data_IF_602699271536
#
_entry.id   IF_602699271536
#
_cell.length_a   1.000
_cell.length_b   1.000
_cell.length_c   1.000
_cell.angle_alpha   90.00
_cell.angle_beta   90.00
_cell.angle_gamma   90.00
#
_symmetry.space_group_name_H-M   'P 1'
#
loop_
_entity.id
_entity.type
_entity.pdbx_description
1 polymer ?
#
# COMPACT_ATOMS: atom_id res chain seq x y z
N UNK A 1 -5.35 -34.10 -21.79
CA UNK A 1 -5.77 -32.67 -21.75
C UNK A 1 -4.25 -31.76 -21.83
N UNK A 2 -4.42 -31.04 -22.83
CA UNK A 2 -2.64 -30.11 -23.09
C UNK A 2 -2.31 -29.34 -22.84
N UNK A 3 -1.01 -29.26 -22.01
CA UNK A 3 -0.76 -28.27 -20.92
C UNK A 3 -0.61 -26.88 -22.16
N UNK A 4 -1.46 -25.87 -22.04
CA UNK A 4 -1.15 -24.46 -22.71
C UNK A 4 0.31 -23.78 -22.01
N UNK A 5 0.75 -23.28 -23.14
CA UNK A 5 1.78 -22.75 -23.42
C UNK A 5 2.21 -21.88 -21.79
N UNK A 6 1.24 -21.23 -21.54
CA UNK A 6 0.69 -20.25 -20.05
C UNK A 6 1.30 -21.55 -19.11
N UNK A 7 1.16 -22.57 -18.62
CA UNK A 7 1.36 -23.15 -17.90
C UNK A 7 3.01 -24.11 -18.03
N UNK A 8 3.23 -23.77 -18.97
CA UNK A 8 4.93 -23.73 -18.59
C UNK A 8 5.91 -23.02 -17.80
N UNK A 9 6.82 -23.90 -16.95
CA UNK A 9 7.63 -23.21 -15.92
C UNK A 9 8.00 -21.74 -16.07
N UNK A 10 8.75 -21.81 -17.20
CA UNK A 10 9.81 -20.74 -17.79
C UNK A 10 8.56 -19.31 -17.68
N UNK A 11 7.19 -19.34 -17.94
CA UNK A 11 6.40 -18.07 -17.80
C UNK A 11 6.19 -17.98 -16.58
N UNK A 12 6.31 -18.81 -15.46
CA UNK A 12 6.13 -18.50 -14.31
C UNK A 12 7.00 -17.81 -13.69
N UNK A 13 8.59 -17.59 -14.64
CA UNK A 13 9.33 -16.15 -14.33
C UNK A 13 9.22 -15.58 -14.99
N UNK A 14 8.19 -14.99 -15.95
CA UNK A 14 7.87 -13.73 -16.80
C UNK A 14 6.49 -12.79 -16.28
N UNK A 15 6.54 -11.38 -16.37
CA UNK A 15 5.55 -10.83 -15.84
C UNK A 15 4.40 -11.09 -16.90
N UNK A 16 3.09 -11.70 -17.01
CA UNK A 16 2.49 -11.93 -17.46
C UNK A 16 1.17 -10.75 -17.86
N UNK A 17 1.91 -9.56 -16.88
CA UNK A 17 0.13 -8.95 -16.76
C UNK A 17 1.21 -7.19 -16.10
N UNK A 18 0.80 -6.10 -16.90
CA UNK A 18 0.69 -4.77 -16.90
C UNK A 18 0.59 -4.65 -15.64
N UNK A 19 2.15 -4.01 -14.46
CA UNK A 19 1.72 -3.53 -13.10
C UNK A 19 1.16 -2.94 -12.74
N UNK A 20 0.91 -1.59 -13.88
CA UNK A 20 -0.18 -0.48 -13.36
C UNK A 20 -1.57 -1.27 -13.80
N UNK A 21 -1.97 -1.79 -15.26
CA UNK A 21 -3.80 -2.22 -14.83
C UNK A 21 -3.60 -3.41 -15.13
N UNK A 22 -3.23 -4.11 -15.34
CA UNK A 22 -2.89 -5.64 -14.85
C UNK A 22 -3.71 -6.58 -16.00
N UNK A 23 -3.55 -5.65 -17.08
CA UNK A 23 -3.99 -6.34 -18.37
C UNK A 23 -2.92 -6.91 -19.39
N UNK A 24 -3.33 -8.44 -19.66
CA UNK A 24 -2.03 -8.92 -20.64
C UNK A 24 -1.03 -8.64 -21.38
N UNK A 25 0.12 -8.34 -21.26
CA UNK A 25 1.27 -8.08 -22.19
C UNK A 25 0.78 -8.82 -23.48
N UNK A 26 1.40 -8.08 -24.22
CA UNK A 26 1.42 -8.72 -25.88
C UNK A 26 2.75 -8.87 -25.88
N UNK A 27 3.57 -7.69 -26.39
CA UNK A 27 4.93 -7.67 -26.85
C UNK A 27 6.01 -8.02 -26.30
N UNK A 28 7.26 -8.33 -26.80
CA UNK A 28 8.33 -8.75 -26.22
C UNK A 28 8.53 -7.18 -25.04
N UNK A 29 8.92 -6.27 -25.33
CA UNK A 29 9.82 -5.24 -24.81
C UNK A 29 8.42 -5.31 -23.31
N UNK A 30 6.92 -4.87 -23.65
CA UNK A 30 6.22 -5.12 -22.69
C UNK A 30 6.40 -6.43 -21.50
N UNK A 31 6.71 -7.10 -21.99
CA UNK A 31 6.62 -8.81 -20.91
C UNK A 31 8.26 -8.53 -20.50
N UNK A 32 8.90 -7.88 -20.96
CA UNK A 32 10.83 -7.93 -20.22
C UNK A 32 10.59 -7.06 -19.12
N UNK A 33 9.96 -5.84 -19.41
CA UNK A 33 9.84 -4.54 -18.67
C UNK A 33 8.50 -4.60 -17.75
N UNK A 34 7.71 -4.98 -17.75
CA UNK A 34 6.46 -5.28 -16.97
C UNK A 34 5.60 -4.35 -17.49
N UNK A 35 5.62 -3.75 -18.19
CA UNK A 35 4.87 -2.51 -18.06
C UNK A 35 4.32 -2.05 -20.02
N UNK A 36 3.04 -2.09 -20.05
CA UNK A 36 2.58 -1.66 -21.52
C UNK A 36 2.77 -0.45 -22.24
N UNK A 37 2.69 -0.55 -23.48
CA UNK A 37 2.96 0.90 -24.08
C UNK A 37 2.08 2.57 -23.51
N UNK A 38 0.80 2.25 -23.27
CA UNK A 38 -0.14 2.86 -23.08
C UNK A 38 0.03 3.55 -21.72
N UNK A 39 0.79 2.18 -20.94
CA UNK A 39 0.59 2.74 -19.02
C UNK A 39 2.00 3.60 -18.84
N UNK A 40 3.34 2.86 -20.09
CA UNK A 40 5.01 3.75 -20.28
C UNK A 40 4.74 5.06 -20.50
N UNK A 41 3.70 5.63 -21.43
CA UNK A 41 3.27 6.87 -21.64
C UNK A 41 2.62 7.49 -20.34
N UNK A 42 1.69 7.27 -20.14
CA UNK A 42 0.56 7.77 -19.26
C UNK A 42 1.34 7.92 -18.02
N UNK A 43 2.85 7.26 -17.39
CA UNK A 43 2.93 7.28 -15.82
C UNK A 43 4.58 7.78 -15.94
N UNK A 44 4.90 8.62 -17.16
CA UNK A 44 6.20 8.61 -17.23
C UNK A 44 7.13 7.59 -17.57
N UNK A 45 6.89 6.26 -17.36
CA UNK A 45 8.07 5.39 -17.34
C UNK A 45 9.16 5.91 -18.05
N UNK A 46 8.55 6.32 -19.54
CA UNK A 46 9.95 5.76 -20.65
C UNK A 46 10.38 7.44 -20.73
N UNK A 47 10.47 8.39 -19.59
CA UNK A 47 11.26 9.69 -19.45
C UNK A 47 13.00 9.38 -19.87
N UNK A 48 13.23 9.87 -20.74
CA UNK A 48 15.08 9.78 -21.12
C UNK A 48 15.87 9.80 -20.42
N UNK A 49 15.71 10.74 -19.67
CA UNK A 49 17.21 11.96 -18.66
C UNK A 49 17.08 11.15 -17.60
N UNK A 50 17.53 9.66 -17.42
CA UNK A 50 17.68 8.84 -16.73
C UNK A 50 19.42 8.55 -16.68
N UNK A 51 20.10 8.49 -15.75
CA UNK A 51 21.27 7.72 -15.47
C UNK A 51 21.06 6.06 -15.58
N UNK A 52 21.67 5.85 -16.61
CA UNK A 52 22.11 3.57 -16.86
C UNK A 52 22.01 3.09 -15.50
N UNK A 53 22.35 3.09 -14.87
CA UNK A 53 22.06 2.58 -13.16
C UNK A 53 20.60 2.94 -12.49
N UNK A 54 20.16 4.10 -12.94
CA UNK A 54 18.56 3.86 -12.35
C UNK A 54 18.02 3.41 -13.02
N UNK A 55 18.09 3.85 -14.62
CA UNK A 55 17.42 3.19 -15.58
C UNK A 55 16.48 1.51 -15.11
N UNK A 56 17.86 1.27 -14.88
CA UNK A 56 18.21 -0.69 -14.41
C UNK A 56 17.64 -1.02 -13.67
N UNK A 57 17.62 0.25 -12.52
CA UNK A 57 16.74 -0.23 -10.97
C UNK A 57 15.22 -0.02 -11.00
N UNK A 58 15.24 1.04 -11.95
CA UNK A 58 13.34 0.88 -12.32
C UNK A 58 12.64 0.26 -12.87
N UNK A 59 13.88 -0.54 -14.29
CA UNK A 59 12.89 -1.60 -15.07
C UNK A 59 12.93 -2.95 -14.18
N UNK A 60 13.27 -2.94 -13.26
CA UNK A 60 13.73 -3.84 -11.88
C UNK A 60 12.37 -3.82 -11.14
N UNK A 61 12.27 -2.79 -10.89
CA UNK A 61 11.62 -2.77 -9.24
C UNK A 61 9.70 -2.95 -10.53
N UNK A 62 9.57 -2.22 -11.65
CA UNK A 62 8.39 -2.46 -12.12
C UNK A 62 8.27 -4.11 -12.70
N UNK A 63 9.05 -4.69 -12.98
CA UNK A 63 8.91 -5.71 -13.44
C UNK A 63 8.77 -6.43 -12.47
N UNK A 64 9.22 -6.28 -11.28
CA UNK A 64 9.03 -7.34 -10.10
C UNK A 64 7.31 -6.65 -9.34
N UNK A 65 7.06 -5.49 -9.95
CA UNK A 65 5.57 -5.21 -9.48
C UNK A 65 4.85 -5.85 -10.27
N UNK A 66 4.97 -6.09 -11.76
CA UNK A 66 4.26 -6.60 -12.34
C UNK A 66 3.97 -7.89 -11.90
N UNK A 67 4.73 -8.76 -11.83
CA UNK A 67 5.02 -9.99 -11.21
C UNK A 67 4.43 -10.61 -10.22
N UNK A 68 5.28 -10.18 -9.00
CA UNK A 68 4.91 -9.99 -7.48
C UNK A 68 4.07 -9.15 -6.63
N UNK A 69 3.69 -8.13 -7.69
CA UNK A 69 2.76 -7.24 -6.94
C UNK A 69 2.03 -6.91 -5.88
N UNK A 70 1.58 -8.28 -5.58
CA UNK A 70 0.18 -8.68 -4.14
C UNK A 70 1.32 -9.54 -3.11
N UNK A 71 2.46 -9.11 -3.45
CA UNK A 71 3.25 -9.42 -1.89
C UNK A 71 3.38 -8.54 -0.87
N UNK A 72 4.17 -8.70 -0.24
CA UNK A 72 4.25 -7.62 1.39
C UNK A 72 5.08 -6.84 0.40
N UNK A 73 6.11 -6.91 -0.53
CA UNK A 73 7.65 -5.76 -1.15
C UNK A 73 7.43 -5.50 -1.91
N UNK A 74 5.96 -5.41 -2.47
CA UNK A 74 5.05 -4.62 -2.96
C UNK A 74 5.55 -3.02 -2.96
N UNK A 75 4.94 -2.71 -1.97
CA UNK A 75 5.39 -1.59 -0.97
C UNK A 75 6.41 -1.01 -0.88
N UNK A 76 7.67 -1.91 -0.55
CA UNK A 76 8.88 -1.40 -0.63
C UNK A 76 9.43 -1.12 -1.57
N UNK A 77 9.11 -1.76 -3.19
CA UNK A 77 9.76 -1.20 -4.19
C UNK A 77 8.53 0.05 -4.28
N UNK A 78 7.52 0.48 -4.29
CA UNK A 78 6.76 1.53 -4.29
C UNK A 78 7.19 2.38 -4.08
N UNK A 79 7.78 2.49 -2.75
CA UNK A 79 8.51 3.58 -1.92
C UNK A 79 9.80 3.75 -2.56
N UNK A 80 10.47 2.78 -2.96
CA UNK A 80 11.94 2.62 -3.82
C UNK A 80 11.39 3.55 -5.18
N UNK A 81 10.70 3.60 -5.37
CA UNK A 81 10.07 4.30 -6.75
C UNK A 81 9.51 5.65 -6.64
N UNK A 82 9.00 6.30 -5.79
CA UNK A 82 8.85 7.60 -5.28
C UNK A 82 9.91 8.10 -5.07
N UNK A 83 11.08 7.68 -4.31
CA UNK A 83 12.07 8.27 -4.25
C UNK A 83 13.40 8.52 -4.97
N UNK A 84 12.85 7.88 -6.43
CA UNK A 84 13.42 7.82 -7.87
C UNK A 84 12.44 8.84 -8.45
N UNK A 85 11.50 9.47 -8.05
CA UNK A 85 11.14 10.39 -8.73
C UNK A 85 9.86 10.12 -9.40
N UNK A 86 9.24 8.41 -9.68
CA UNK A 86 8.23 8.08 -10.26
C UNK A 86 6.59 7.95 -9.74
N UNK A 87 6.51 9.02 -9.00
CA UNK A 87 4.95 9.71 -8.06
C UNK A 87 3.92 9.15 -8.93
N UNK A 88 3.51 9.61 -10.23
CA UNK A 88 2.40 8.69 -10.82
C UNK A 88 2.32 7.53 -11.15
N UNK A 89 3.73 7.15 -11.56
CA UNK A 89 3.37 5.46 -11.70
C UNK A 89 3.08 4.86 -10.27
N UNK A 90 3.23 5.21 -9.23
CA UNK A 90 3.04 4.42 -7.93
C UNK A 90 1.78 4.78 -7.66
N UNK A 91 1.35 6.28 -7.81
CA UNK A 91 -0.34 6.51 -7.72
C UNK A 91 -1.17 5.40 -8.41
N UNK A 92 -0.30 5.17 -9.74
CA UNK A 92 -1.28 4.06 -10.45
C UNK A 92 -1.48 2.94 -10.17
N UNK A 93 -0.46 2.08 -9.42
CA UNK A 93 0.19 0.88 -9.24
C UNK A 93 -0.33 0.64 -7.75
N UNK A 94 -0.53 1.61 -7.15
CA UNK A 94 -1.19 1.61 -5.73
C UNK A 94 -3.15 1.56 -5.95
N UNK A 95 -3.39 2.32 -7.28
CA UNK A 95 -4.94 2.04 -7.62
C UNK A 95 -5.32 0.52 -7.65
N UNK A 96 -4.03 -0.49 -8.30
CA UNK A 96 -4.45 -1.33 -8.41
C UNK A 96 -3.96 -2.68 -7.25
N UNK A 97 -3.33 -2.16 -6.45
CA UNK A 97 -2.93 -3.04 -5.33
C UNK A 97 -3.73 -2.35 -3.68
N UNK A 98 -4.84 -1.96 -3.74
CA UNK A 98 -6.49 -2.02 -3.13
C UNK A 98 -6.52 -3.36 -2.63
N UNK A 99 -6.89 -4.36 -3.21
CA UNK A 99 -6.61 -6.03 -2.89
C UNK A 99 -6.09 -6.26 -1.66
N UNK A 100 -4.69 -5.39 -1.50
CA UNK A 100 -3.66 -5.79 -0.41
C UNK A 100 -3.94 -4.95 1.39
N UNK A 101 -4.79 -4.05 1.14
CA UNK A 101 -4.97 -3.63 1.92
C UNK A 101 -5.90 -3.60 3.36
N UNK A 102 -5.05 -4.17 4.03
CA UNK A 102 -6.43 -4.63 5.36
C UNK A 102 -6.38 -3.56 6.23
N UNK A 103 -5.51 -2.16 6.32
CA UNK A 103 -6.27 -1.58 6.83
C UNK A 103 -5.87 0.21 6.42
N UNK A 104 -7.39 0.82 6.55
CA UNK A 104 -7.68 1.95 5.98
C UNK A 104 -7.46 3.51 7.27
N UNK A 105 -6.76 4.28 6.88
CA UNK A 105 -7.05 5.51 7.57
C UNK A 105 -7.41 6.90 6.83
N UNK A 106 -8.94 7.45 7.48
CA UNK A 106 -9.73 8.41 6.43
C UNK A 106 -9.43 10.11 7.44
N UNK A 107 -9.62 10.87 6.76
CA UNK A 107 -9.56 12.03 7.46
C UNK A 107 -10.94 12.52 7.77
N UNK A 108 -11.69 12.93 9.02
CA UNK A 108 -12.95 13.49 8.95
C UNK A 108 -12.64 15.04 8.51
N UNK A 109 -13.54 15.35 7.18
CA UNK A 109 -14.12 16.42 6.58
C UNK A 109 -14.39 17.43 7.47
N UNK A 110 -13.84 18.90 7.61
CA UNK A 110 -14.32 19.82 7.92
C UNK A 110 -13.94 19.73 9.60
N UNK A 111 -13.26 18.55 10.49
CA UNK A 111 -12.92 18.91 11.70
C UNK A 111 -12.01 19.65 12.10
N UNK A 112 -12.39 20.50 13.78
CA UNK A 112 -11.53 21.31 13.68
C UNK A 112 -11.29 20.86 15.68
N UNK A 113 -10.03 20.47 15.59
CA UNK A 113 -8.69 20.52 15.12
C UNK A 113 -9.11 19.15 14.13
N UNK A 114 -8.18 19.24 13.13
CA UNK A 114 -7.95 17.91 11.82
C UNK A 114 -8.18 16.41 13.12
N UNK A 115 -9.23 15.41 12.39
CA UNK A 115 -9.35 14.42 13.19
C UNK A 115 -9.10 13.19 12.03
N UNK A 116 -8.92 12.08 12.57
CA UNK A 116 -8.71 10.61 11.47
C UNK A 116 -9.72 9.88 12.50
N UNK A 117 -10.12 9.18 11.49
CA UNK A 117 -10.64 7.47 11.11
C UNK A 117 -10.39 6.51 11.17
N UNK A 118 -9.66 5.28 12.05
CA UNK A 118 -9.11 4.12 11.13
C UNK A 118 -10.29 2.76 11.12
N UNK A 119 -10.24 2.11 9.59
CA UNK A 119 -11.29 1.13 9.41
C UNK A 119 -10.24 -0.39 9.54
N UNK A 120 -10.51 -0.84 10.08
CA UNK A 120 -10.01 -2.38 10.43
C UNK A 120 -10.87 -4.19 9.36
N UNK A 121 -11.29 -3.54 8.16
CA UNK A 121 -11.83 -4.81 7.32
C UNK A 121 -12.03 -5.90 8.11
N UNK A 122 -10.70 -6.60 8.21
CA UNK A 122 -11.05 -8.07 8.93
C UNK A 122 -10.62 -8.37 10.26
N UNK A 123 -10.96 -7.33 11.55
CA UNK A 123 -11.06 -7.02 12.35
C UNK A 123 -12.37 -6.87 12.92
N UNK A 124 -13.56 -6.44 11.76
CA UNK A 124 -15.06 -6.35 12.05
C UNK A 124 -15.23 -7.80 12.80
N UNK A 125 -14.89 -8.58 11.92
CA UNK A 125 -15.35 -10.28 11.93
C UNK A 125 -14.77 -11.03 13.07
N UNK A 126 -13.88 -10.71 14.38
CA UNK A 126 -13.23 -12.00 15.08
C UNK A 126 -12.99 -11.21 16.59
N UNK A 127 -12.25 -12.35 17.18
CA UNK A 127 -11.50 -11.76 18.71
C UNK A 127 -10.66 -10.66 18.39
N UNK A 128 -10.58 -9.99 17.25
CA UNK A 128 -9.32 -9.04 17.35
C UNK A 128 -10.13 -7.92 17.09
N UNK A 129 -11.14 -7.78 17.05
CA UNK A 129 -12.09 -6.58 17.60
C UNK A 129 -11.76 -6.02 18.74
N UNK A 130 -11.79 -6.97 19.93
CA UNK A 130 -11.84 -6.88 21.22
C UNK A 130 -10.56 -5.93 21.73
N UNK A 131 -9.42 -6.19 20.94
CA UNK A 131 -7.96 -5.89 21.01
C UNK A 131 -7.86 -5.02 21.03
N UNK A 132 -8.15 -4.28 19.25
CA UNK A 132 -8.50 -3.04 18.66
C UNK A 132 -9.15 -2.43 19.39
N UNK A 133 -9.65 -2.34 20.14
CA UNK A 133 -10.86 -1.52 20.61
C UNK A 133 -10.29 -1.23 22.02
N UNK A 134 -9.52 -2.25 22.98
CA UNK A 134 -8.47 -1.63 24.12
C UNK A 134 -7.04 -0.83 23.58
N UNK A 135 -6.70 -1.16 22.58
CA UNK A 135 -5.75 -0.45 21.84
C UNK A 135 -5.51 0.65 21.66
N UNK A 136 -6.80 1.06 20.77
CA UNK A 136 -7.29 2.48 20.28
C UNK A 136 -7.36 3.61 21.42
N UNK A 137 -7.67 2.85 22.77
CA UNK A 137 -7.92 3.94 24.44
C UNK A 137 -6.52 4.19 24.60
N UNK A 138 -5.26 3.81 23.79
CA UNK A 138 -4.19 4.57 24.22
C UNK A 138 -3.38 5.62 23.53
N UNK A 139 -4.08 5.34 22.15
CA UNK A 139 -3.96 6.67 21.80
C UNK A 139 -4.69 7.98 21.82
N UNK A 140 -3.61 9.41 22.19
CA UNK A 140 -3.71 10.66 22.72
C UNK A 140 -4.99 10.82 21.88
N UNK A 141 -5.60 12.03 23.01
CA UNK A 141 -6.95 12.75 21.81
C UNK A 141 -7.90 11.80 21.49
N UNK A 142 -7.84 10.52 21.65
CA UNK A 142 -8.85 9.74 20.63
C UNK A 142 -10.59 10.27 21.42
N UNK A 143 -11.46 10.04 20.15
CA UNK A 143 -13.13 10.33 21.02
C UNK A 143 -13.99 9.44 20.39
N UNK A 144 -14.96 8.71 21.08
CA UNK A 144 -15.80 8.17 20.38
C UNK A 144 -17.16 8.89 19.52
N UNK A 145 -16.92 9.27 18.54
CA UNK A 145 -17.25 10.20 17.73
C UNK A 145 -18.47 10.18 16.84
N UNK A 146 -19.51 10.54 16.68
CA UNK A 146 -20.49 10.36 15.08
C UNK A 146 -19.75 10.70 13.64
N UNK A 147 -19.17 10.35 13.00
CA UNK A 147 -18.80 10.69 11.74
C UNK A 147 -19.41 10.25 10.31
N UNK A 148 -19.49 10.70 9.55
CA UNK A 148 -20.39 10.89 8.05
C UNK A 148 -19.47 10.05 6.82
N UNK A 149 -19.98 8.93 6.70
CA UNK A 149 -19.08 8.19 5.94
C UNK A 149 -20.33 7.46 4.85
N UNK A 150 -20.32 7.53 3.58
CA UNK A 150 -20.83 7.37 2.15
C UNK A 150 -22.24 8.10 2.45
N UNK A 151 -22.64 9.26 3.07
CA UNK A 151 -23.41 9.75 3.69
C UNK A 151 -24.38 9.28 5.11
N UNK A 152 -24.46 8.51 5.25
CA UNK A 152 -24.55 7.78 6.42
C UNK A 152 -23.71 8.24 7.99
N UNK A 153 -24.50 8.26 8.92
CA UNK A 153 -23.78 8.44 10.57
C UNK A 153 -23.66 7.13 11.15
N UNK A 154 -22.50 6.98 11.19
CA UNK A 154 -21.96 6.16 12.23
C UNK A 154 -20.80 6.43 13.36
N UNK A 155 -21.14 5.68 14.54
CA UNK A 155 -20.14 6.54 15.34
C UNK A 155 -18.81 5.58 15.13
N UNK A 156 -17.66 5.96 15.05
CA UNK A 156 -16.02 5.74 15.38
C UNK A 156 -15.53 6.21 16.10
N UNK A 157 -14.40 5.56 16.16
CA UNK A 157 -13.28 5.83 17.12
C UNK A 157 -12.58 6.96 16.22
N UNK A 158 -12.63 8.21 16.52
CA UNK A 158 -11.91 9.45 15.91
C UNK A 158 -10.62 9.76 17.02
N UNK A 159 -8.89 10.17 16.25
CA UNK A 159 -8.09 10.80 17.31
C UNK A 159 -7.55 12.23 15.89
N UNK A 160 -6.91 12.92 16.91
CA UNK A 160 -6.30 13.96 16.46
C UNK A 160 -5.01 13.82 15.00
N UNK A 161 -5.22 14.90 14.35
CA UNK A 161 -4.07 14.24 13.33
C UNK A 161 -3.10 14.95 13.81
N UNK A 162 -2.42 14.53 14.87
CA UNK A 162 -1.10 15.43 15.59
C UNK A 162 0.09 13.86 15.18
N UNK A 163 1.49 14.42 15.58
CA UNK A 163 2.83 13.66 15.69
C UNK A 163 2.49 12.26 16.48
N UNK A 164 1.85 12.79 18.13
CA UNK A 164 1.96 12.06 19.12
C UNK A 164 1.04 10.84 18.80
N UNK A 165 -0.28 11.26 18.27
CA UNK A 165 -1.78 10.21 17.75
C UNK A 165 -0.87 9.30 16.75
N UNK A 166 -0.56 9.55 15.84
CA UNK A 166 0.46 8.51 14.73
C UNK A 166 1.16 8.09 15.44
N UNK A 167 1.95 8.73 15.98
CA UNK A 167 3.50 7.51 16.88
C UNK A 167 2.26 6.23 17.32
N UNK A 168 1.69 6.85 18.67
CA UNK A 168 0.20 5.80 19.45
C UNK A 168 -0.11 4.69 18.19
N UNK A 169 -0.78 5.38 17.35
CA UNK A 169 -1.31 4.64 16.35
C UNK A 169 -0.44 3.81 15.73
N UNK A 170 0.71 3.70 15.41
CA UNK A 170 1.99 3.05 14.78
C UNK A 170 2.36 1.99 15.02
N UNK A 171 2.45 2.68 16.76
CA UNK A 171 2.81 0.90 17.51
C UNK A 171 1.98 0.39 18.27
N UNK A 172 0.77 0.61 18.28
CA UNK A 172 -0.94 -0.12 18.30
C UNK A 172 -0.88 -0.96 17.35
N UNK A 173 -0.55 -0.55 15.62
CA UNK A 173 -0.44 -1.72 14.41
C UNK A 173 0.56 -2.06 14.33
N UNK A 174 1.95 -1.77 15.01
CA UNK A 174 3.21 -2.75 14.81
C UNK A 174 3.13 -3.80 16.07
N UNK A 175 2.39 -3.84 16.79
CA UNK A 175 1.95 -5.02 17.98
C UNK A 175 0.30 -5.66 17.34
N UNK A 176 -0.31 -5.14 16.67
CA UNK A 176 -1.47 -5.86 16.75
C UNK A 176 -1.90 -6.60 15.48
N UNK A 177 -0.85 -5.85 13.94
CA UNK A 177 -0.98 -6.11 12.86
C UNK A 177 0.33 -6.25 12.25
N UNK A 178 1.25 -6.71 12.85
CA UNK A 178 2.64 -6.88 12.27
C UNK A 178 2.18 -7.21 10.43
N UNK A 179 3.51 -6.38 9.71
CA UNK A 179 3.66 -7.12 8.42
C UNK A 179 1.87 -6.66 7.35
N UNK A 180 1.07 -5.92 8.27
CA UNK A 180 -0.27 -6.02 7.29
C UNK A 180 -0.05 -4.55 6.59
N UNK A 181 -0.67 -4.21 5.14
CA UNK A 181 -0.41 -3.44 4.51
C UNK A 181 -1.37 -1.97 4.70
N UNK A 182 -1.45 -0.86 5.28
CA UNK A 182 -2.09 -0.08 5.18
C UNK A 182 -2.32 1.12 4.20
N UNK A 183 -3.64 1.88 3.81
CA UNK A 183 -3.43 2.94 3.20
C UNK A 183 -3.44 4.45 4.25
N UNK A 184 -2.76 4.99 3.90
CA UNK A 184 -1.95 6.34 5.16
C UNK A 184 -2.92 7.30 4.86
N UNK A 185 -2.47 8.78 5.32
CA UNK A 185 -2.84 9.64 4.47
C UNK A 185 -2.14 10.13 3.61
N UNK A 186 -1.26 9.30 3.01
CA UNK A 186 0.36 9.86 2.53
C UNK A 186 0.53 8.78 1.16
N UNK A 187 -0.28 7.46 1.65
CA UNK A 187 -0.43 6.54 0.61
C UNK A 187 0.02 4.95 0.93
N UNK A 188 0.22 4.08 0.79
CA UNK A 188 0.61 2.98 1.45
C UNK A 188 1.58 2.35 1.91
N UNK A 189 1.58 1.84 2.97
CA UNK A 189 2.92 1.17 4.04
C UNK A 189 2.72 -0.04 4.40
N UNK A 190 3.99 -0.92 4.83
CA UNK A 190 3.81 -1.91 5.42
C UNK A 190 4.02 -1.44 7.18
N UNK A 191 3.33 -2.37 8.21
CA UNK A 191 3.86 -1.78 9.22
C UNK A 191 4.78 -3.14 9.71
N UNK A 192 6.02 -2.44 9.90
CA UNK A 192 6.94 -2.82 10.70
C UNK A 192 6.48 -3.64 12.28
N UNK A 193 6.79 -4.71 12.41
CA UNK A 193 7.28 -5.52 13.53
C UNK A 193 7.72 -4.47 14.71
N UNK A 194 7.50 -4.25 15.84
CA UNK A 194 7.80 -3.67 16.75
C UNK A 194 9.43 -4.38 16.81
N UNK A 195 10.77 -4.12 16.33
CA UNK A 195 11.98 -4.81 16.46
C UNK A 195 12.10 -4.69 18.15
N UNK A 196 13.45 -5.57 18.32
CA UNK A 196 13.25 -5.41 19.82
C UNK A 196 14.54 -4.84 20.32
N UNK A 197 14.89 -3.79 19.25
CA UNK A 197 15.94 -2.81 19.49
C UNK A 197 16.00 -1.48 20.05
N UNK A 198 14.69 -1.25 20.60
CA UNK A 198 14.27 0.40 21.45
C UNK A 198 14.31 -0.22 22.69
N UNK A 199 15.02 -0.96 23.48
CA UNK A 199 15.11 -1.32 25.03
C UNK A 199 16.43 -0.90 25.38
N UNK A 200 17.38 -0.33 24.52
CA UNK A 200 18.68 -0.01 25.03
C UNK A 200 19.02 1.34 24.26
N UNK A 201 18.72 2.40 24.56
CA UNK A 201 19.62 3.99 24.49
C UNK A 201 18.92 4.57 25.80
#
# INVERSE_FOLDING_TARGET
MGKMYEDAPAVELVATTCCVCGRPLLDAPSLKFGIGPICAEKTGYGREDLPAGVRDEVNRLVYELAKYGKDKRAIERLMRLRELGFDQLVARVEERLQELVEIRTFPIPSSVPPRVYAEFPEAETDQRFNAVRMAIKEIPGRRWETVLISGKRERRWTFPRTKESFIAFRSMLARLFPGCVVQGLKGLYVVQPVGDDERGK
#
